data_IF_865685878697
#
_entry.id   IF_865685878697
#
_cell.length_a   1.000
_cell.length_b   1.000
_cell.length_c   1.000
_cell.angle_alpha   90.00
_cell.angle_beta   90.00
_cell.angle_gamma   90.00
#
_symmetry.space_group_name_H-M   'P 1'
#
loop_
_entity.id
_entity.type
_entity.pdbx_description
1 polymer ?
#
# COMPACT_ATOMS: atom_id res chain seq x y z
N UNK A 1 23.78 4.20 3.32
CA UNK A 1 23.35 3.00 2.27
C UNK A 1 22.59 2.10 3.28
N UNK A 2 21.87 1.44 3.56
CA UNK A 2 20.79 0.81 3.94
C UNK A 2 21.74 -0.73 4.02
N UNK A 3 22.46 -1.42 4.68
CA UNK A 3 23.29 -2.59 5.08
C UNK A 3 22.39 -3.65 4.76
N UNK A 4 22.29 -4.30 3.50
CA UNK A 4 21.76 -5.50 3.31
C UNK A 4 21.98 -6.52 4.09
N UNK A 5 21.20 -6.86 5.50
CA UNK A 5 21.14 -8.22 6.57
C UNK A 5 21.82 -9.59 4.96
N UNK A 6 22.46 -10.00 5.13
CA UNK A 6 22.05 -11.18 4.44
C UNK A 6 22.06 -12.47 5.48
N UNK A 7 21.85 -12.45 6.43
CA UNK A 7 21.09 -13.22 7.56
C UNK A 7 19.55 -13.36 7.34
N UNK A 8 19.15 -12.17 7.67
CA UNK A 8 17.46 -12.34 7.34
C UNK A 8 17.08 -12.60 6.26
N UNK A 9 16.02 -13.88 7.05
CA UNK A 9 15.48 -14.26 5.76
C UNK A 9 14.23 -13.54 4.59
N UNK A 10 14.28 -13.49 3.56
CA UNK A 10 14.09 -12.88 2.55
C UNK A 10 12.37 -12.02 2.63
N UNK A 11 11.53 -12.87 3.41
CA UNK A 11 10.41 -12.99 3.40
C UNK A 11 10.15 -11.64 4.91
N UNK A 12 10.84 -11.78 5.48
CA UNK A 12 10.90 -11.32 6.87
C UNK A 12 11.50 -9.77 6.40
N UNK A 13 12.39 -9.60 5.63
CA UNK A 13 12.86 -8.36 4.85
C UNK A 13 11.74 -7.72 3.97
N UNK A 14 11.09 -8.76 3.16
CA UNK A 14 9.77 -7.64 2.53
C UNK A 14 8.86 -7.55 3.42
N UNK A 15 8.57 -8.07 4.29
CA UNK A 15 7.48 -7.79 5.36
C UNK A 15 8.13 -6.47 6.43
N UNK A 16 9.30 -6.16 6.60
CA UNK A 16 9.67 -5.03 6.69
C UNK A 16 9.89 -3.84 5.70
N UNK A 17 9.83 -4.08 4.52
CA UNK A 17 9.85 -3.47 3.24
C UNK A 17 8.24 -2.63 3.09
N UNK A 18 7.65 -3.70 3.28
CA UNK A 18 6.24 -3.36 3.10
C UNK A 18 5.40 -2.63 4.17
N UNK A 19 6.13 -2.74 5.28
CA UNK A 19 5.61 -1.48 7.01
C UNK A 19 6.73 -0.74 6.51
N UNK A 20 7.83 -0.19 5.95
CA UNK A 20 8.47 1.08 5.97
C UNK A 20 8.08 1.86 4.40
N UNK A 21 7.08 0.93 3.40
CA UNK A 21 6.34 1.36 2.35
C UNK A 21 4.85 1.89 2.58
N UNK A 22 3.82 1.61 3.89
CA UNK A 22 2.96 1.70 4.34
C UNK A 22 3.46 3.11 4.95
N UNK A 23 4.05 3.09 5.87
CA UNK A 23 4.88 4.38 7.01
C UNK A 23 5.05 5.57 5.53
N UNK A 24 5.90 5.38 4.37
CA UNK A 24 5.99 6.56 3.31
C UNK A 24 4.39 7.24 3.23
N UNK A 25 3.57 5.76 2.85
CA UNK A 25 2.19 6.14 2.23
C UNK A 25 1.38 6.87 3.23
N UNK A 26 1.44 6.77 4.63
CA UNK A 26 0.80 7.05 5.41
C UNK A 26 1.07 8.67 5.86
N UNK A 27 2.59 8.86 5.71
CA UNK A 27 3.47 10.11 5.24
C UNK A 27 2.92 11.18 4.57
N UNK A 28 2.77 10.80 3.80
CA UNK A 28 2.57 11.55 2.06
C UNK A 28 0.93 11.66 2.27
N UNK A 29 0.00 10.79 2.99
CA UNK A 29 -1.34 11.39 3.83
C UNK A 29 -1.56 12.37 4.67
N UNK A 30 -0.40 12.14 5.86
CA UNK A 30 -0.59 13.38 6.93
C UNK A 30 -0.13 14.76 5.75
N UNK A 31 1.07 14.66 5.33
CA UNK A 31 1.42 16.01 5.00
C UNK A 31 0.90 16.93 3.57
N UNK A 32 -0.09 15.73 2.78
CA UNK A 32 -1.30 16.26 2.34
C UNK A 32 -2.62 17.02 3.27
N UNK A 33 -2.88 16.34 4.30
CA UNK A 33 -4.05 17.24 5.34
C UNK A 33 -3.38 18.23 5.62
N UNK A 34 -2.40 18.52 5.53
CA UNK A 34 -2.36 19.83 6.20
C UNK A 34 -1.83 20.75 5.15
N UNK A 35 -2.29 20.70 3.93
CA UNK A 35 -2.39 21.30 2.86
C UNK A 35 -3.52 21.83 2.16
N UNK A 36 -3.73 22.93 1.82
CA UNK A 36 -5.13 23.41 1.03
C UNK A 36 -4.90 22.48 -0.70
N UNK A 37 -6.41 22.71 -1.42
CA UNK A 37 -6.26 22.08 -2.20
C UNK A 37 -5.04 22.92 -3.17
N UNK A 38 -5.58 24.44 -3.44
CA UNK A 38 -4.44 25.22 -3.87
C UNK A 38 -3.11 24.64 -3.95
N UNK A 39 -2.64 23.91 -3.13
CA UNK A 39 -1.33 23.70 -3.06
C UNK A 39 -1.06 22.10 -3.59
N UNK A 40 -2.00 21.40 -3.57
CA UNK A 40 -1.69 20.04 -3.81
C UNK A 40 -2.11 19.89 -5.65
N UNK A 41 -2.75 20.70 -6.01
CA UNK A 41 -3.25 19.98 -7.51
C UNK A 41 -2.21 20.63 -8.13
N UNK A 42 -1.35 21.36 -7.95
CA UNK A 42 0.28 21.84 -8.88
C UNK A 42 0.61 20.39 -8.95
N UNK A 43 1.09 19.75 -7.65
CA UNK A 43 1.59 18.38 -7.25
C UNK A 43 1.37 17.28 -8.00
N UNK A 44 -0.47 17.18 -7.98
CA UNK A 44 -0.89 15.65 -8.86
C UNK A 44 -0.47 16.17 -10.53
N UNK A 45 -0.73 17.40 -10.71
CA UNK A 45 -0.47 17.57 -11.96
C UNK A 45 0.52 17.41 -12.67
N UNK A 46 2.22 17.72 -11.59
CA UNK A 46 3.35 17.04 -11.88
C UNK A 46 3.50 15.71 -12.00
N UNK A 47 3.29 15.06 -10.94
CA UNK A 47 3.36 13.59 -10.75
C UNK A 47 2.28 12.82 -12.15
N UNK A 48 1.02 13.56 -12.47
CA UNK A 48 0.24 12.63 -13.05
C UNK A 48 1.05 11.89 -14.44
N UNK A 49 1.54 12.70 -15.13
CA UNK A 49 2.53 12.15 -16.23
C UNK A 49 3.16 10.93 -15.92
N UNK A 50 3.97 11.01 -14.61
CA UNK A 50 5.07 9.87 -14.62
C UNK A 50 4.62 9.02 -13.86
N UNK A 51 3.37 8.46 -14.59
CA UNK A 51 2.75 7.49 -13.42
C UNK A 51 1.29 6.94 -14.95
N UNK A 52 1.01 5.53 -14.93
CA UNK A 52 0.29 4.73 -15.78
C UNK A 52 -0.69 4.49 -14.91
N UNK A 53 -2.00 5.66 -15.46
CA UNK A 53 -3.15 5.07 -14.32
C UNK A 53 -4.21 5.38 -15.38
N UNK A 54 -5.62 4.88 -15.13
CA UNK A 54 -7.02 4.86 -15.62
C UNK A 54 -7.50 5.64 -14.90
N UNK A 55 -6.86 6.72 -14.19
CA UNK A 55 -7.74 7.40 -13.13
C UNK A 55 -7.70 8.78 -13.96
N UNK A 56 -8.83 9.38 -14.23
CA UNK A 56 -9.21 10.45 -14.84
C UNK A 56 -8.73 11.91 -14.40
N UNK A 57 -8.09 13.14 -14.67
CA UNK A 57 -8.10 14.21 -13.81
C UNK A 57 -9.42 14.82 -12.94
N UNK A 58 -10.37 14.55 -13.33
CA UNK A 58 -11.22 14.76 -12.65
C UNK A 58 -11.71 14.22 -11.30
N UNK A 59 -11.42 12.36 -12.24
CA UNK A 59 -11.58 11.75 -10.41
C UNK A 59 -10.41 12.08 -9.58
N UNK A 60 -9.02 12.88 -9.98
CA UNK A 60 -8.05 13.17 -9.11
C UNK A 60 -8.31 14.32 -8.17
N UNK A 61 -9.03 15.25 -8.92
CA UNK A 61 -9.50 16.24 -8.48
C UNK A 61 -10.49 16.19 -7.32
N UNK A 62 -11.19 15.39 -7.55
CA UNK A 62 -12.73 14.95 -6.49
C UNK A 62 -11.69 13.49 -5.28
N UNK A 63 -10.73 13.15 -5.59
CA UNK A 63 -10.15 12.52 -4.71
C UNK A 63 -9.49 13.36 -4.11
N UNK A 64 -8.48 14.42 -4.21
CA UNK A 64 -7.64 15.51 -3.57
C UNK A 64 -8.61 15.95 -2.87
N UNK A 65 -9.80 16.57 -2.92
CA UNK A 65 -10.81 16.97 -1.78
C UNK A 65 -11.24 16.38 -0.86
N UNK A 66 -11.71 14.91 -1.15
CA UNK A 66 -11.51 13.90 0.17
C UNK A 66 -10.94 13.78 0.71
N UNK A 67 -9.39 13.75 0.47
CA UNK A 67 -7.95 13.72 1.62
C UNK A 67 -7.99 14.68 2.41
N UNK A 68 -8.22 15.95 2.26
CA UNK A 68 -8.50 17.19 2.97
C UNK A 68 -9.37 16.64 4.01
N UNK A 69 -10.23 15.89 3.83
CA UNK A 69 -11.23 15.15 4.95
C UNK A 69 -11.15 13.74 5.75
N UNK A 70 -10.32 13.62 5.45
CA UNK A 70 -9.93 12.29 5.62
C UNK A 70 -9.52 12.34 7.25
N UNK A 71 -10.09 11.20 8.00
CA UNK A 71 -9.12 10.99 9.46
C UNK A 71 -8.12 9.65 9.30
N UNK A 72 -7.34 10.28 8.79
CA UNK A 72 -5.55 9.13 8.42
C UNK A 72 -5.93 8.06 9.54
N UNK A 73 -5.95 8.16 10.93
CA UNK A 73 -6.26 7.50 11.99
C UNK A 73 -7.20 6.27 11.85
N UNK A 74 -8.09 6.51 10.51
CA UNK A 74 -9.10 5.67 10.33
C UNK A 74 -8.55 4.64 9.33
N UNK A 75 -7.23 4.85 8.64
CA UNK A 75 -6.66 4.21 7.32
C UNK A 75 -6.20 2.73 7.97
N UNK A 76 -7.19 1.40 8.38
CA UNK A 76 -6.72 0.37 8.82
C UNK A 76 -5.51 -0.35 7.36
N UNK A 77 -4.67 -1.03 8.07
CA UNK A 77 -3.76 -1.80 7.24
C UNK A 77 -3.54 -2.82 7.04
N UNK A 78 -3.31 -4.25 6.62
CA UNK A 78 -3.03 -5.58 7.09
C UNK A 78 -2.08 -6.12 5.24
N UNK A 79 -1.51 -7.04 5.89
CA UNK A 79 -0.71 -8.00 4.94
C UNK A 79 -1.61 -9.26 4.62
N UNK A 80 -1.09 -9.70 3.54
CA UNK A 80 -1.51 -10.92 2.68
C UNK A 80 -0.15 -11.95 2.61
N UNK A 81 -0.60 -12.81 2.91
CA UNK A 81 -1.22 -14.23 3.98
C UNK A 81 -1.30 -13.55 4.83
N UNK A 82 -2.28 -13.20 5.77
CA UNK A 82 -2.93 -13.30 6.86
C UNK A 82 -2.75 -14.59 7.89
N UNK A 83 -3.14 -15.67 6.98
CA UNK A 83 -2.56 -16.60 7.64
C UNK A 83 -1.28 -17.57 7.99
N UNK A 84 -1.37 -18.70 8.32
CA UNK A 84 -0.09 -19.36 7.70
C UNK A 84 0.22 -19.50 6.43
N UNK A 85 1.49 -19.65 5.70
CA UNK A 85 1.61 -19.64 4.63
C UNK A 85 2.98 -20.65 4.23
N UNK A 86 2.73 -20.89 3.52
CA UNK A 86 4.29 -21.95 2.47
C UNK A 86 4.94 -21.46 1.58
N UNK A 87 6.00 -21.62 1.43
CA UNK A 87 7.00 -21.02 0.15
C UNK A 87 7.14 -22.80 -0.81
N UNK A 88 7.07 -21.87 -1.97
CA UNK A 88 6.74 -23.24 -2.91
C UNK A 88 7.71 -22.23 -4.03
N UNK A 89 8.42 -23.17 -4.42
CA UNK A 89 9.29 -22.96 -6.19
C UNK A 89 8.18 -23.55 -7.39
N UNK A 90 7.70 -22.31 -7.57
CA UNK A 90 7.22 -22.38 -9.08
C UNK A 90 7.77 -22.12 -10.25
N UNK A 91 8.14 -22.69 -11.25
CA UNK A 91 9.19 -22.40 -12.14
C UNK A 91 10.63 -22.18 -11.76
N UNK A 92 11.35 -20.86 -12.34
CA UNK A 92 12.47 -20.39 -11.68
C UNK A 92 12.00 -19.13 -10.22
N UNK A 93 10.43 -19.14 -9.87
CA UNK A 93 10.44 -18.13 -8.97
C UNK A 93 9.83 -19.17 -7.30
N UNK A 94 10.72 -18.10 -6.55
CA UNK A 94 10.07 -19.06 -5.18
C UNK A 94 8.14 -17.50 -4.87
N UNK A 95 7.86 -18.40 -4.30
CA UNK A 95 6.24 -17.97 -4.34
C UNK A 95 5.64 -17.71 -2.98
N UNK A 96 4.52 -17.69 -2.13
CA UNK A 96 4.49 -17.22 -0.95
C UNK A 96 2.77 -17.90 -1.28
N UNK A 97 2.61 -19.24 -0.65
CA UNK A 97 1.18 -19.34 -1.08
C UNK A 97 0.71 -19.21 0.45
N UNK A 98 -0.88 -18.55 0.80
CA UNK A 98 -1.52 -19.07 2.11
C UNK A 98 -1.44 -20.20 2.20
N UNK A 99 -1.99 -21.12 3.09
CA UNK A 99 -1.99 -22.48 3.28
C UNK A 99 -3.51 -22.75 3.15
N UNK A 100 -4.54 -21.88 3.21
CA UNK A 100 -5.78 -22.13 3.29
C UNK A 100 -6.42 -20.89 2.85
N UNK A 101 -6.42 -20.89 1.30
CA UNK A 101 -6.87 -19.81 0.50
C UNK A 101 -7.96 -18.98 0.20
N UNK A 102 -8.94 -20.33 0.99
CA UNK A 102 -10.33 -19.80 0.96
C UNK A 102 -10.69 -19.01 2.44
N UNK A 103 -9.91 -19.24 3.45
CA UNK A 103 -10.21 -18.39 4.48
C UNK A 103 -9.11 -17.07 4.17
N UNK A 104 -8.23 -17.44 3.42
CA UNK A 104 -7.02 -16.50 3.22
C UNK A 104 -8.49 -15.27 2.53
N UNK A 105 -9.06 -15.65 1.62
CA UNK A 105 -10.11 -14.73 0.40
C UNK A 105 -10.94 -13.60 1.59
N UNK A 106 -11.48 -15.15 2.09
CA UNK A 106 -12.51 -14.76 3.06
C UNK A 106 -12.44 -13.40 4.06
N UNK A 107 -10.79 -13.58 4.20
CA UNK A 107 -10.53 -12.75 5.69
C UNK A 107 -10.64 -11.10 4.91
N UNK A 108 -9.69 -10.96 3.65
CA UNK A 108 -9.61 -10.00 2.54
C UNK A 108 -10.89 -9.19 2.32
N UNK A 109 -12.10 -9.98 2.30
CA UNK A 109 -13.43 -10.17 1.75
C UNK A 109 -13.99 -8.80 3.36
N UNK A 110 -14.07 -9.85 4.23
CA UNK A 110 -14.79 -8.82 5.47
C UNK A 110 -13.77 -7.70 5.73
N UNK A 111 -12.26 -7.77 5.64
CA UNK A 111 -11.24 -6.36 6.12
C UNK A 111 -12.22 -5.05 5.09
N UNK A 112 -12.15 -5.37 3.69
CA UNK A 112 -12.56 -4.24 2.72
C UNK A 112 -13.98 -3.41 2.68
N UNK A 113 -14.70 -4.72 3.83
CA UNK A 113 -16.26 -4.51 4.03
C UNK A 113 -16.51 -3.91 4.80
N UNK A 114 -15.50 -3.68 5.69
CA UNK A 114 -15.89 -3.05 7.27
C UNK A 114 -16.25 -1.97 7.50
#
# INVERSE_FOLDING_TARGET
>A
MGVRNHEMDSIESNAQRNERQQRVLTAFLEQAKEKDLSALLPIILEVLPLIDTNISTSELVDLTKKIVNIDIDQIDYHRTPSGPYTIRRVNMHRVVVPDDMISEIKFIHDFLKQ
#
